data_IF_543152927905
#
_entry.id   IF_543152927905
#
_cell.length_a   1.000
_cell.length_b   1.000
_cell.length_c   1.000
_cell.angle_alpha   90.00
_cell.angle_beta   90.00
_cell.angle_gamma   90.00
#
_symmetry.space_group_name_H-M   'P 1'
#
loop_
_entity.id
_entity.type
_entity.pdbx_description
1 polymer ?
#
# COMPACT_ATOMS: atom_id res chain seq x y z
N UNK A 1 2.56 8.20 4.49
CA UNK A 1 1.57 7.77 5.48
C UNK A 1 1.67 8.78 7.16
N UNK A 2 0.08 9.25 7.07
CA UNK A 2 0.53 10.08 8.29
C UNK A 2 -0.39 9.20 9.87
N UNK A 3 0.18 9.13 10.81
CA UNK A 3 -0.32 8.59 12.04
C UNK A 3 -2.20 9.24 12.39
N UNK A 4 -2.95 8.61 12.54
CA UNK A 4 -4.33 9.08 13.10
C UNK A 4 -4.51 8.41 14.50
N UNK A 5 -4.25 7.34 14.93
CA UNK A 5 -4.20 6.99 16.44
C UNK A 5 -3.24 5.72 16.46
N UNK A 6 -3.14 5.63 17.71
CA UNK A 6 -2.46 4.58 18.65
C UNK A 6 -3.39 4.01 19.42
N UNK A 7 -3.18 2.90 19.89
CA UNK A 7 -3.79 2.05 21.12
C UNK A 7 -2.82 0.74 21.60
N UNK A 8 -2.52 0.82 22.96
CA UNK A 8 -2.30 -0.08 23.93
C UNK A 8 -0.77 0.28 24.22
N UNK A 9 -0.40 -0.54 25.48
CA UNK A 9 0.90 0.06 26.10
C UNK A 9 1.88 -1.40 26.21
N UNK A 10 2.86 -2.15 25.66
CA UNK A 10 3.34 -1.18 24.28
C UNK A 10 2.24 -1.05 23.09
N UNK A 11 2.06 -0.11 22.07
CA UNK A 11 1.08 0.07 21.26
C UNK A 11 1.24 -1.42 20.13
N UNK A 12 0.00 -1.81 19.82
CA UNK A 12 -0.39 -2.81 19.79
C UNK A 12 -1.36 -3.06 18.29
N UNK A 13 -2.06 -1.85 18.24
CA UNK A 13 -2.70 -1.28 16.60
C UNK A 13 -2.93 0.06 16.80
N UNK A 14 -3.07 0.90 15.33
CA UNK A 14 -2.75 1.76 15.31
C UNK A 14 -3.67 2.02 13.94
N UNK A 15 -3.73 3.50 13.53
CA UNK A 15 -4.81 3.88 12.43
C UNK A 15 -3.84 5.07 11.46
N UNK A 16 -3.81 4.80 10.55
CA UNK A 16 -2.78 6.00 9.28
C UNK A 16 -3.24 5.88 8.27
N UNK A 17 -3.06 7.22 7.89
CA UNK A 17 -3.87 7.48 6.59
C UNK A 17 -3.02 8.15 5.31
N UNK A 18 -3.21 7.88 4.44
CA UNK A 18 -2.40 8.40 2.90
C UNK A 18 -3.43 8.81 2.10
N UNK A 19 -3.60 10.17 2.03
CA UNK A 19 -4.75 10.81 1.28
C UNK A 19 -6.18 10.96 1.61
N UNK A 20 -6.88 9.93 0.98
CA UNK A 20 -8.33 8.98 1.10
C UNK A 20 -8.40 7.50 1.84
N UNK A 21 -7.29 6.98 1.66
CA UNK A 21 -7.26 5.68 2.22
C UNK A 21 -6.95 5.78 3.63
N UNK A 22 -7.54 4.97 4.63
CA UNK A 22 -7.05 4.77 6.15
C UNK A 22 -6.81 3.23 6.50
N UNK A 23 -5.59 3.22 7.16
CA UNK A 23 -4.91 1.61 7.07
C UNK A 23 -5.40 1.61 8.23
N UNK A 24 -5.78 0.21 8.80
CA UNK A 24 -5.22 -0.29 10.43
C UNK A 24 -4.52 -1.60 10.21
N UNK A 25 -3.58 -1.38 11.47
CA UNK A 25 -1.96 -1.98 11.74
C UNK A 25 -2.26 -2.06 13.24
N UNK A 26 -2.08 -3.75 12.84
CA UNK A 26 -1.76 -4.38 14.42
C UNK A 26 -0.47 -4.83 14.20
N UNK A 27 0.40 -5.23 15.46
CA UNK A 27 1.34 -5.80 16.09
C UNK A 27 1.52 -7.02 16.09
N UNK A 28 1.56 -7.88 14.85
CA UNK A 28 1.32 -9.33 15.03
C UNK A 28 2.37 -10.18 14.45
N UNK A 29 3.99 -10.22 15.62
CA UNK A 29 4.62 -11.08 15.40
C UNK A 29 5.11 -12.45 14.55
N UNK A 30 4.19 -13.42 15.41
CA UNK A 30 3.75 -14.54 14.26
C UNK A 30 3.72 -14.28 13.22
N UNK A 31 2.36 -13.33 12.88
CA UNK A 31 2.29 -13.54 11.30
C UNK A 31 3.46 -12.58 10.17
N UNK A 32 3.81 -11.63 10.68
CA UNK A 32 5.04 -11.03 10.47
C UNK A 32 6.44 -12.24 10.10
N UNK A 33 6.57 -13.15 11.01
CA UNK A 33 6.94 -14.33 10.90
C UNK A 33 6.66 -14.98 9.62
N UNK A 34 5.96 -15.64 9.73
CA UNK A 34 5.05 -16.08 8.77
C UNK A 34 5.66 -15.82 7.17
N UNK A 35 5.17 -14.63 7.18
CA UNK A 35 4.83 -14.47 5.85
C UNK A 35 6.52 -13.99 5.61
N UNK A 36 7.34 -13.59 6.05
CA UNK A 36 9.06 -13.77 5.97
C UNK A 36 9.34 -14.53 5.83
N UNK A 37 9.38 -16.17 6.49
CA UNK A 37 9.60 -17.59 6.77
C UNK A 37 8.96 -18.27 5.11
N UNK A 38 7.74 -17.81 4.91
CA UNK A 38 7.21 -18.55 3.60
C UNK A 38 7.19 -17.80 2.78
N UNK A 39 8.10 -16.67 2.44
CA UNK A 39 8.35 -15.86 1.53
C UNK A 39 6.66 -15.58 1.08
N UNK A 40 5.42 -15.36 1.71
CA UNK A 40 4.10 -14.79 1.34
C UNK A 40 4.19 -13.21 1.01
N UNK A 41 3.42 -12.96 0.07
CA UNK A 41 3.30 -11.65 -0.49
C UNK A 41 1.78 -10.95 -0.70
N UNK A 42 1.41 -11.09 0.72
CA UNK A 42 -0.12 -10.22 0.85
C UNK A 42 -0.84 -9.26 0.16
N UNK A 43 -1.65 -9.02 -0.76
CA UNK A 43 -2.07 -7.37 -1.35
C UNK A 43 -2.66 -6.85 -0.29
N UNK A 44 -2.10 -5.64 -0.56
CA UNK A 44 -3.45 -4.30 -0.41
C UNK A 44 -3.38 -3.39 -1.12
N UNK A 45 -4.85 -3.54 -1.65
CA UNK A 45 -5.30 -2.63 -3.27
C UNK A 45 -5.49 -1.41 -2.69
N UNK A 46 -4.86 -0.30 -3.29
CA UNK A 46 -5.49 1.25 -2.83
C UNK A 46 -5.43 2.06 -3.42
N UNK A 47 -6.72 2.24 -3.88
CA UNK A 47 -7.38 3.39 -4.95
C UNK A 47 -6.50 4.76 -4.80
N UNK A 48 -6.02 5.46 -5.31
CA UNK A 48 -5.98 6.55 -5.70
C UNK A 48 -6.22 7.48 -6.54
N UNK A 49 -6.09 8.93 -6.33
CA UNK A 49 -5.90 10.06 -7.44
C UNK A 49 -4.33 10.39 -7.26
N UNK A 50 -4.91 11.44 -8.92
CA UNK A 50 -3.13 11.48 -9.41
C UNK A 50 -1.93 10.53 -9.13
N UNK A 51 -2.50 9.44 -9.69
CA UNK A 51 -1.28 7.53 -9.54
C UNK A 51 0.32 8.21 -10.20
N UNK A 52 0.47 8.91 -10.86
CA UNK A 52 1.28 10.03 -11.45
C UNK A 52 2.16 10.43 -10.45
N UNK A 53 1.79 11.44 -10.24
CA UNK A 53 2.01 12.00 -8.57
C UNK A 53 2.75 11.37 -7.75
N UNK A 54 2.18 10.27 -7.43
CA UNK A 54 2.50 9.42 -6.01
C UNK A 54 3.69 8.40 -6.33
N UNK A 55 3.75 8.08 -7.90
CA UNK A 55 4.42 6.80 -8.10
C UNK A 55 5.75 7.80 -8.59
N UNK A 56 5.62 9.05 -8.65
CA UNK A 56 7.02 9.83 -8.82
C UNK A 56 7.32 9.91 -7.49
N UNK A 57 7.02 10.20 -6.31
CA UNK A 57 7.05 10.87 -5.50
C UNK A 57 7.60 9.32 -4.42
N UNK A 58 6.97 7.71 -4.46
CA UNK A 58 7.71 7.23 -4.27
C UNK A 58 8.95 6.75 -4.87
N UNK A 59 9.53 6.54 -6.16
CA UNK A 59 11.06 6.45 -7.02
C UNK A 59 11.45 7.76 -5.88
N UNK A 60 11.37 8.81 -6.15
CA UNK A 60 12.06 9.89 -5.43
C UNK A 60 12.33 9.28 -3.72
N UNK A 61 11.71 8.18 -3.36
CA UNK A 61 12.26 8.11 -2.19
C UNK A 61 12.77 6.21 -2.23
N UNK A 62 13.10 5.83 -3.15
CA UNK A 62 13.80 4.82 -3.32
C UNK A 62 12.75 3.44 -2.86
N UNK A 63 11.77 3.98 -2.90
CA UNK A 63 10.66 2.35 -2.62
C UNK A 63 10.84 1.45 -3.52
N UNK A 64 10.56 -0.01 -2.48
CA UNK A 64 10.94 -1.32 -3.70
C UNK A 64 9.79 -1.35 -4.66
N UNK A 65 9.86 -0.31 -5.39
CA UNK A 65 8.96 -0.94 -6.88
C UNK A 65 8.89 -2.08 -7.06
N UNK A 66 7.98 -3.11 -6.80
CA UNK A 66 8.25 -4.66 -7.79
C UNK A 66 7.44 -4.92 -9.67
N UNK A 67 6.77 -3.76 -9.95
CA UNK A 67 5.68 -3.99 -10.58
C UNK A 67 5.75 -2.34 -10.85
N UNK A 68 6.74 -1.67 -12.44
CA UNK A 68 6.15 -0.50 -12.90
C UNK A 68 4.88 0.04 -12.88
N UNK A 69 4.82 1.06 -13.36
CA UNK A 69 3.62 1.80 -13.82
C UNK A 69 2.82 1.47 -14.85
N UNK A 70 2.14 1.18 -14.71
CA UNK A 70 1.63 0.43 -16.33
C UNK A 70 -0.02 0.14 -16.58
N UNK A 71 -0.62 0.29 -17.34
CA UNK A 71 -1.92 -0.16 -17.37
C UNK A 71 -2.34 -1.46 -17.63
N UNK A 72 -3.59 -1.65 -17.20
CA UNK A 72 -3.84 -2.91 -17.06
C UNK A 72 -5.46 -3.50 -17.70
N UNK A 73 -5.34 -4.68 -18.68
CA UNK A 73 -6.38 -4.89 -19.50
C UNK A 73 -7.73 -4.80 -18.95
N UNK A 74 -7.82 -4.56 -16.98
CA UNK A 74 -9.29 -4.28 -16.30
C UNK A 74 -9.17 -2.96 -16.34
N UNK A 75 -8.90 -1.87 -17.35
CA UNK A 75 -9.29 -0.43 -17.21
C UNK A 75 -8.41 0.45 -16.52
N UNK A 76 -7.90 -0.28 -15.64
CA UNK A 76 -6.72 0.56 -14.39
C UNK A 76 -5.37 0.76 -14.76
N UNK A 77 -4.68 2.11 -14.38
CA UNK A 77 -3.57 2.34 -14.51
C UNK A 77 -2.97 1.71 -13.07
N UNK A 78 -2.06 1.23 -12.86
CA UNK A 78 -1.24 0.75 -11.35
C UNK A 78 0.08 0.34 -11.48
N UNK A 79 0.67 0.34 -10.04
CA UNK A 79 2.36 -0.38 -9.88
C UNK A 79 2.25 -0.98 -8.61
N UNK A 80 3.13 -1.82 -8.18
CA UNK A 80 3.09 -2.11 -7.21
C UNK A 80 4.32 -2.08 -6.05
N UNK A 81 4.19 -1.63 -5.02
CA UNK A 81 5.10 -1.48 -3.78
C UNK A 81 5.31 -2.76 -3.16
N UNK A 82 6.63 -2.98 -2.71
CA UNK A 82 6.71 -3.80 -1.30
C UNK A 82 7.35 -3.15 -0.03
N UNK A 83 6.28 -3.03 0.90
CA UNK A 83 6.90 -3.13 1.96
C UNK A 83 7.33 -3.33 3.01
N UNK A 84 8.01 -2.72 4.28
CA UNK A 84 9.39 -3.86 4.77
C UNK A 84 8.83 -5.15 5.46
N UNK A 85 7.74 -5.06 5.79
CA UNK A 85 6.89 -6.60 6.06
C UNK A 85 6.57 -7.43 5.27
N UNK A 86 6.81 -7.20 3.80
CA UNK A 86 6.55 -8.48 2.66
C UNK A 86 5.63 -7.98 1.94
N UNK A 87 4.32 -7.37 2.64
CA UNK A 87 3.04 -6.98 1.82
C UNK A 87 3.72 -6.49 0.38
N UNK A 88 2.30 -6.41 -0.39
CA UNK A 88 2.26 -5.74 -1.88
C UNK A 88 1.25 -4.77 -1.66
N UNK A 89 1.75 -3.76 -1.78
CA UNK A 89 0.57 -2.39 -1.77
C UNK A 89 0.36 -2.36 -3.42
N UNK A 90 -0.66 -2.83 -3.78
CA UNK A 90 -1.01 -2.27 -5.26
C UNK A 90 -1.71 -0.94 -5.26
N UNK A 91 -1.38 0.10 -5.87
CA UNK A 91 -1.06 1.04 -6.09
C UNK A 91 -2.07 1.17 -7.36
N UNK A 92 -3.35 1.95 -7.65
CA UNK A 92 -4.43 1.89 -8.39
C UNK A 92 -5.26 3.48 -8.73
N UNK A 93 -5.51 3.52 -9.88
CA UNK A 93 -6.17 4.36 -10.16
C UNK A 93 -7.12 4.03 -11.50
N UNK A 94 -8.40 4.84 -11.39
CA UNK A 94 -9.61 4.31 -12.83
C UNK A 94 -8.56 4.69 -13.90
N UNK A 95 -8.99 3.85 -15.34
CA UNK A 95 -8.93 4.89 -16.45
C UNK A 95 -10.09 5.25 -16.87
N UNK A 96 -11.37 5.03 -16.47
CA UNK A 96 -12.94 4.67 -16.62
C UNK A 96 -12.71 6.46 -16.16
N UNK A 97 -13.45 7.64 -16.48
CA UNK A 97 -13.74 8.88 -15.88
C UNK A 97 -14.85 8.60 -15.03
N UNK A 98 -14.11 9.27 -13.46
CA UNK A 98 -15.64 9.32 -12.69
C UNK A 98 -16.94 9.80 -12.60
N UNK A 99 -18.01 8.68 -13.46
CA UNK A 99 -19.38 9.25 -13.33
C UNK A 99 -19.85 9.69 -12.20
N UNK A 100 -20.06 10.99 -12.43
CA UNK A 100 -20.68 12.10 -11.59
C UNK A 100 -22.19 12.00 -11.92
#
# INVERSE_FOLDING_TARGET
FKQQWIWGEPPVYAGVKAGGALLYICHDPELATAIRERRLTPDIFLWVSDIGSIYEQHRAKDADITEELTERPWGVRQYVIREPNGYHLKIAESLEPESH
#
